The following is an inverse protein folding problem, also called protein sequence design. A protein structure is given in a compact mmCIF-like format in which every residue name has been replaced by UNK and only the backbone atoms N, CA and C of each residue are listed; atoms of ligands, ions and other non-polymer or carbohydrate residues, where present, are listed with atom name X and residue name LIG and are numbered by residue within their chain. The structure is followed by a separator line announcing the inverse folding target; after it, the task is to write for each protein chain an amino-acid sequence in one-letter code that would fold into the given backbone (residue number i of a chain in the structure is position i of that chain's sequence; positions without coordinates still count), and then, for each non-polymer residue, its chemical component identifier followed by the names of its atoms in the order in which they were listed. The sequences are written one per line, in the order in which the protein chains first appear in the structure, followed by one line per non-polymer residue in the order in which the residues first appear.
data_IF_919201360900
#
_entry.id   IF_919201360900
#
_cell.length_a   1.000
_cell.length_b   1.000
_cell.length_c   1.000
_cell.angle_alpha   90.00
_cell.angle_beta   90.00
_cell.angle_gamma   90.00
#
_symmetry.space_group_name_H-M   'P 1'
#
loop_
_entity.id
_entity.type
_entity.pdbx_description
1 polymer ?
#
# COMPACT_ATOMS: atom_id res chain seq x y z
N UNK A 1 46.60 -47.51 40.50
CA UNK A 1 45.70 -48.80 40.85
C UNK A 1 46.60 -49.95 40.09
N UNK A 2 47.84 -50.60 40.66
CA UNK A 2 47.67 -52.02 40.38
C UNK A 2 49.02 -52.17 41.23
N UNK A 3 49.22 -53.02 42.12
CA UNK A 3 49.63 -53.77 43.35
C UNK A 3 50.63 -54.42 43.17
N UNK A 4 50.91 -54.52 41.58
CA UNK A 4 51.36 -56.29 40.75
C UNK A 4 52.88 -56.31 40.15
N UNK A 5 53.62 -54.88 40.49
CA UNK A 5 54.91 -54.60 39.83
C UNK A 5 56.29 -54.31 40.69
N UNK A 6 55.71 -54.83 42.04
CA UNK A 6 57.07 -54.55 43.43
C UNK A 6 57.54 -56.24 44.22
N UNK A 7 56.68 -56.96 43.58
CA UNK A 7 57.48 -58.51 44.10
C UNK A 7 57.99 -59.40 43.21
N UNK A 8 58.84 -58.39 42.30
CA UNK A 8 59.68 -59.94 41.31
C UNK A 8 61.31 -59.32 41.40
N UNK A 9 61.97 -58.49 42.74
CA UNK A 9 63.56 -57.93 42.80
C UNK A 9 64.08 -58.25 43.46
N UNK A 10 64.03 -59.75 44.23
CA UNK A 10 64.67 -60.11 44.65
C UNK A 10 65.75 -61.27 44.34
N UNK A 11 66.93 -61.15 43.99
CA UNK A 11 67.81 -62.45 43.55
C UNK A 11 67.71 -62.42 41.69
N UNK A 12 68.84 -60.80 41.47
CA UNK A 12 70.13 -61.35 40.52
C UNK A 12 70.92 -60.03 40.53
N UNK A 13 71.83 -60.36 40.74
CA UNK A 13 73.07 -59.18 41.05
C UNK A 13 73.63 -59.01 39.61
N UNK A 14 73.27 -58.27 38.57
CA UNK A 14 73.64 -57.51 37.48
C UNK A 14 72.73 -56.92 36.66
N UNK A 15 71.95 -56.37 37.10
CA UNK A 15 70.91 -55.09 36.09
C UNK A 15 71.98 -53.86 35.70
N UNK A 16 71.99 -54.25 34.39
CA UNK A 16 72.52 -52.60 33.78
C UNK A 16 71.89 -51.36 33.83
N UNK A 17 72.30 -50.52 34.51
CA UNK A 17 72.06 -49.25 34.95
C UNK A 17 71.18 -48.35 34.28
N UNK A 18 72.24 -48.70 32.41
CA UNK A 18 71.66 -48.09 31.77
C UNK A 18 69.85 -48.41 30.75
N UNK A 19 70.19 -49.94 31.26
CA UNK A 19 68.48 -50.11 30.81
C UNK A 19 67.50 -49.43 31.74
N UNK A 20 67.45 -49.81 33.05
CA UNK A 20 66.58 -49.30 33.93
C UNK A 20 66.74 -47.45 33.87
N UNK A 21 67.31 -46.53 33.38
CA UNK A 21 67.48 -45.15 33.25
C UNK A 21 66.88 -45.05 31.93
N UNK A 22 67.00 -45.91 30.93
CA UNK A 22 66.42 -45.91 29.49
C UNK A 22 64.70 -46.25 29.56
N UNK A 23 64.47 -47.02 30.35
CA UNK A 23 63.14 -47.24 30.71
C UNK A 23 62.46 -46.11 31.76
N UNK A 24 62.73 -45.61 32.77
CA UNK A 24 62.66 -44.29 33.27
C UNK A 24 62.12 -43.09 32.52
N UNK A 25 63.15 -43.15 31.97
CA UNK A 25 63.32 -41.61 31.06
C UNK A 25 61.57 -41.71 29.94
N UNK A 26 62.03 -42.90 29.14
CA UNK A 26 60.26 -43.18 28.13
C UNK A 26 59.04 -43.28 29.14
N UNK A 27 58.99 -43.81 30.29
CA UNK A 27 58.18 -43.93 31.21
C UNK A 27 57.77 -42.17 31.49
N UNK A 28 58.93 -41.63 32.47
CA UNK A 28 58.36 -40.39 32.78
C UNK A 28 58.56 -38.87 31.55
N UNK A 29 58.71 -39.65 30.36
CA UNK A 29 58.45 -38.93 28.70
C UNK A 29 56.70 -39.26 28.33
N UNK A 30 56.44 -40.45 28.41
CA UNK A 30 55.25 -40.83 28.48
C UNK A 30 54.08 -40.21 29.01
N UNK A 31 54.40 -40.27 30.46
CA UNK A 31 53.88 -39.54 31.60
C UNK A 31 53.31 -38.55 31.13
N UNK A 32 54.47 -37.08 30.65
CA UNK A 32 54.61 -35.85 30.69
C UNK A 32 53.69 -35.60 29.41
N UNK A 33 53.80 -36.18 28.80
CA UNK A 33 53.04 -36.20 27.22
C UNK A 33 52.07 -36.11 27.43
N UNK A 34 51.24 -37.34 28.16
CA UNK A 34 49.65 -37.77 28.48
C UNK A 34 49.34 -36.45 29.22
N UNK A 35 50.02 -36.04 30.21
CA UNK A 35 49.17 -35.01 30.77
C UNK A 35 49.81 -33.61 30.09
N UNK A 36 50.17 -33.21 29.60
CA UNK A 36 50.39 -32.23 28.35
C UNK A 36 49.60 -32.31 27.70
N UNK A 37 48.87 -33.56 26.82
CA UNK A 37 47.46 -33.74 25.84
C UNK A 37 46.72 -33.35 26.99
N UNK A 38 46.54 -33.97 27.91
CA UNK A 38 45.11 -33.48 28.83
C UNK A 38 44.83 -32.26 28.99
N UNK A 39 45.81 -31.08 29.35
CA UNK A 39 45.99 -29.66 29.91
C UNK A 39 45.43 -29.51 28.59
N UNK A 40 45.62 -29.68 27.74
CA UNK A 40 45.95 -28.42 25.96
C UNK A 40 44.65 -29.39 25.72
N UNK A 41 43.97 -30.34 25.53
CA UNK A 41 42.28 -30.79 25.14
C UNK A 41 41.73 -30.22 26.05
N UNK A 42 41.89 -30.13 27.09
CA UNK A 42 40.40 -29.43 28.36
C UNK A 42 40.78 -28.37 28.41
N UNK A 43 42.13 -27.50 27.97
CA UNK A 43 42.24 -25.97 27.86
C UNK A 43 41.23 -25.50 26.49
N UNK A 44 41.36 -26.50 25.13
CA UNK A 44 40.14 -26.37 23.80
C UNK A 44 39.36 -26.53 23.99
N UNK A 45 38.78 -27.33 25.01
CA UNK A 45 37.16 -27.41 24.98
C UNK A 45 36.90 -26.57 25.96
N UNK A 46 37.31 -25.94 26.93
CA UNK A 46 36.70 -24.32 27.19
C UNK A 46 36.58 -23.68 26.59
N UNK A 47 37.52 -23.27 25.64
CA UNK A 47 37.94 -22.05 25.09
C UNK A 47 36.81 -22.26 23.35
N UNK A 48 36.65 -22.97 23.03
CA UNK A 48 35.75 -23.65 22.57
C UNK A 48 34.20 -23.11 22.72
N UNK A 49 33.80 -23.89 24.23
CA UNK A 49 32.69 -23.66 25.27
C UNK A 49 32.53 -22.05 24.93
N UNK A 50 33.40 -21.02 25.60
CA UNK A 50 33.14 -19.60 26.00
C UNK A 50 33.15 -19.08 24.38
N UNK A 51 33.83 -19.91 23.28
CA UNK A 51 33.46 -18.57 22.25
C UNK A 51 32.25 -19.15 21.28
N UNK A 52 31.74 -20.29 21.49
CA UNK A 52 30.29 -20.85 21.17
C UNK A 52 28.99 -19.69 22.03
N UNK A 53 29.55 -19.80 23.18
CA UNK A 53 28.34 -18.68 24.24
C UNK A 53 28.86 -17.36 24.01
N UNK A 54 29.60 -17.21 23.56
CA UNK A 54 29.80 -15.63 23.05
C UNK A 54 29.52 -15.67 21.32
N UNK A 55 29.21 -16.37 20.44
CA UNK A 55 28.37 -16.23 19.40
C UNK A 55 27.02 -16.40 19.62
N UNK A 56 26.90 -17.18 20.55
CA UNK A 56 25.15 -17.63 21.10
C UNK A 56 24.39 -15.61 21.55
N UNK A 57 25.26 -14.94 22.73
CA UNK A 57 25.22 -13.72 23.03
C UNK A 57 25.28 -12.92 21.80
N UNK A 58 26.16 -12.79 20.93
CA UNK A 58 26.07 -11.47 19.73
C UNK A 58 24.87 -12.64 18.74
N UNK A 59 24.41 -13.42 18.41
CA UNK A 59 23.30 -13.66 17.18
C UNK A 59 21.93 -13.15 18.24
N UNK A 60 21.78 -13.89 19.45
CA UNK A 60 20.86 -13.02 20.28
C UNK A 60 20.87 -11.26 20.31
N UNK A 61 21.74 -10.66 20.33
CA UNK A 61 21.46 -9.17 20.37
C UNK A 61 21.13 -8.85 19.11
N UNK A 62 22.30 -9.62 17.97
CA UNK A 62 21.67 -9.27 16.05
C UNK A 62 20.46 -9.26 15.98
N UNK A 63 19.43 -10.92 16.41
CA UNK A 63 17.79 -10.73 16.49
C UNK A 63 17.35 -9.44 17.12
N UNK A 64 17.85 -9.21 18.22
CA UNK A 64 17.04 -8.46 18.84
C UNK A 64 17.03 -6.93 18.23
N UNK A 65 17.92 -6.75 17.68
CA UNK A 65 18.81 -5.65 17.15
C UNK A 65 17.78 -5.38 15.45
N UNK A 66 17.92 -6.84 14.51
CA UNK A 66 16.96 -6.81 13.59
C UNK A 66 15.31 -7.01 14.15
N UNK A 67 14.71 -7.06 15.40
CA UNK A 67 13.38 -7.17 15.83
C UNK A 67 13.46 -5.69 15.69
N UNK A 68 14.03 -5.25 16.52
CA UNK A 68 13.90 -3.56 17.11
C UNK A 68 13.74 -2.75 16.16
N UNK A 69 14.50 -3.03 14.69
CA UNK A 69 14.71 -2.27 13.56
C UNK A 69 13.16 -2.70 12.25
N UNK A 70 13.44 -4.03 12.59
CA UNK A 70 11.15 -4.28 11.92
C UNK A 70 10.79 -3.61 12.48
N UNK A 71 10.50 -3.54 13.59
CA UNK A 71 9.46 -2.98 14.85
C UNK A 71 9.47 -1.53 14.26
N UNK A 72 10.32 -1.14 14.40
CA UNK A 72 10.32 0.48 13.85
C UNK A 72 9.85 1.24 12.26
N UNK A 73 10.40 0.17 11.08
CA UNK A 73 9.78 0.52 9.97
C UNK A 73 8.85 0.25 9.93
N UNK A 74 7.90 -1.03 10.68
CA UNK A 74 6.57 -0.97 10.47
C UNK A 74 5.68 -0.47 11.50
N UNK A 75 6.53 0.17 12.77
CA UNK A 75 5.98 1.68 13.13
C UNK A 75 5.47 2.85 12.30
N UNK A 76 6.74 3.19 11.48
CA UNK A 76 7.44 4.09 10.51
C UNK A 76 5.90 3.72 9.48
N UNK A 77 5.75 2.47 8.81
CA UNK A 77 4.97 2.41 7.76
C UNK A 77 3.26 2.45 8.01
N UNK A 78 3.24 2.24 9.66
CA UNK A 78 1.62 2.06 10.75
C UNK A 78 1.59 3.64 11.16
N UNK A 79 2.85 4.86 11.01
CA UNK A 79 2.49 6.19 11.53
C UNK A 79 1.00 6.47 10.72
N UNK A 80 -0.10 6.90 11.47
CA UNK A 80 -1.70 7.22 11.27
C UNK A 80 -1.44 7.95 10.09
N UNK A 81 -1.77 7.95 8.94
CA UNK A 81 -2.37 8.94 8.19
C UNK A 81 -3.17 9.62 8.52
N UNK A 82 -2.94 11.38 8.92
CA UNK A 82 -3.92 12.07 9.35
C UNK A 82 -5.15 12.01 8.58
N UNK A 83 -6.48 11.47 9.08
CA UNK A 83 -7.79 11.08 8.58
C UNK A 83 -8.53 12.38 8.57
N UNK A 84 -8.18 13.17 9.52
CA UNK A 84 -9.00 14.48 9.76
C UNK A 84 -8.13 15.43 9.00
N UNK A 85 -8.45 15.69 7.97
CA UNK A 85 -7.85 16.37 6.87
C UNK A 85 -9.09 17.80 6.50
N UNK A 86 -8.93 18.78 6.02
CA UNK A 86 -10.49 19.81 5.84
C UNK A 86 -10.79 19.56 4.42
N UNK A 87 -10.15 18.46 3.18
CA UNK A 87 -10.19 17.96 1.79
C UNK A 87 -10.99 16.71 2.41
N UNK A 88 -10.36 15.52 3.41
CA UNK A 88 -11.52 14.32 3.26
C UNK A 88 -12.52 14.47 4.17
N UNK A 89 -12.89 15.81 4.90
CA UNK A 89 -14.14 15.70 5.33
C UNK A 89 -14.96 16.86 4.28
N UNK A 90 -14.54 17.35 3.79
CA UNK A 90 -15.24 18.11 2.60
C UNK A 90 -15.82 16.97 1.40
N UNK A 91 -14.93 15.59 1.13
CA UNK A 91 -14.73 14.73 0.51
C UNK A 91 -16.32 14.02 1.13
N UNK A 92 -16.15 13.55 2.36
CA UNK A 92 -17.05 13.05 2.73
C UNK A 92 -18.43 13.42 3.03
N UNK A 93 -18.60 14.68 3.70
CA UNK A 93 -19.77 15.46 3.23
C UNK A 93 -20.41 15.72 1.44
N UNK A 94 -19.36 15.61 0.73
CA UNK A 94 -20.37 15.03 -0.75
C UNK A 94 -20.88 13.48 -0.54
N UNK A 95 -20.18 12.63 -0.17
CA UNK A 95 -20.85 11.56 -0.56
C UNK A 95 -22.13 11.23 0.45
N UNK A 96 -22.10 11.84 1.73
CA UNK A 96 -23.91 12.28 2.31
C UNK A 96 -24.34 13.05 1.47
N UNK A 97 -24.25 14.17 0.99
CA UNK A 97 -25.10 15.51 0.12
C UNK A 97 -25.26 15.00 -1.02
N UNK A 98 -24.56 14.23 -1.66
CA UNK A 98 -25.19 13.29 -2.28
C UNK A 98 -26.38 12.72 -3.25
N UNK A 99 -26.46 11.56 -2.04
CA UNK A 99 -27.85 11.15 -1.79
C UNK A 99 -29.42 12.18 -1.42
N UNK A 100 -28.79 13.01 -0.83
CA UNK A 100 -29.96 14.20 -0.12
C UNK A 100 -30.18 15.32 -1.52
N UNK A 101 -29.87 15.22 -2.19
CA UNK A 101 -29.07 15.89 -3.74
C UNK A 101 -30.41 15.60 -4.39
N UNK A 102 -30.15 13.89 -4.83
CA UNK A 102 -30.90 13.41 -5.37
C UNK A 102 -32.49 13.23 -4.35
N UNK A 103 -32.75 13.15 -3.54
CA UNK A 103 -33.92 12.90 -2.72
C UNK A 103 -34.91 14.57 -3.06
N UNK A 104 -34.05 15.89 -2.57
CA UNK A 104 -34.59 17.25 -3.54
C UNK A 104 -35.11 17.41 -4.87
N UNK A 105 -34.35 16.95 -5.96
CA UNK A 105 -34.63 16.71 -6.93
C UNK A 105 -35.88 15.78 -7.10
N UNK A 106 -36.15 13.87 -6.68
CA UNK A 106 -37.25 13.48 -6.81
C UNK A 106 -38.47 14.55 -5.97
N UNK A 107 -38.03 14.70 -4.94
CA UNK A 107 -39.54 15.81 -4.21
C UNK A 107 -39.57 17.47 -5.13
N UNK A 108 -39.33 17.68 -6.23
CA UNK A 108 -38.99 19.01 -7.06
C UNK A 108 -39.04 19.98 -6.59
N UNK A 109 -37.84 19.96 -5.19
CA UNK A 109 -37.05 21.38 -4.51
C UNK A 109 -36.46 21.43 -4.93
N UNK A 110 -36.44 21.87 -6.54
CA UNK A 110 -35.18 22.45 -7.49
C UNK A 110 -34.19 23.47 -6.89
N UNK A 111 -34.60 24.21 -6.33
CA UNK A 111 -34.12 25.73 -5.77
C UNK A 111 -33.57 25.54 -4.96
N UNK A 112 -33.34 24.54 -3.56
CA UNK A 112 -32.49 24.15 -2.86
C UNK A 112 -31.81 23.07 -3.30
N UNK A 113 -32.00 22.43 -4.36
CA UNK A 113 -30.86 21.20 -4.78
C UNK A 113 -30.10 21.97 -5.46
N UNK A 114 -30.20 23.19 -6.40
CA UNK A 114 -29.28 24.04 -7.12
C UNK A 114 -28.83 25.11 -6.04
N UNK A 115 -29.26 25.56 -5.32
CA UNK A 115 -28.39 26.08 -4.27
C UNK A 115 -26.76 25.13 -3.75
N UNK A 116 -28.06 24.08 -3.38
CA UNK A 116 -26.42 22.72 -2.23
C UNK A 116 -25.81 22.34 -3.73
N UNK A 117 -26.11 22.01 -4.88
CA UNK A 117 -25.18 21.74 -5.74
C UNK A 117 -24.15 22.98 -5.96
N UNK A 118 -24.17 23.88 -6.13
CA UNK A 118 -23.25 25.23 -6.23
C UNK A 118 -22.56 24.93 -4.93
N UNK A 119 -23.20 25.22 -3.63
CA UNK A 119 -22.20 25.02 -2.51
C UNK A 119 -21.24 23.61 -2.56
N UNK A 120 -21.80 22.44 -2.97
CA UNK A 120 -21.02 21.21 -3.10
C UNK A 120 -19.87 21.44 -4.60
N UNK A 121 -20.05 22.06 -4.99
CA UNK A 121 -19.13 22.15 -6.38
C UNK A 121 -17.97 23.04 -5.67
N UNK A 122 -18.52 24.28 -5.07
CA UNK A 122 -17.58 24.89 -5.11
C UNK A 122 -16.63 24.59 -3.66
N UNK A 123 -16.98 23.97 -2.97
CA UNK A 123 -16.76 22.70 -1.83
C UNK A 123 -15.14 22.14 -2.53
N UNK A 124 -15.79 21.31 -3.32
CA UNK A 124 -14.81 20.29 -4.45
C UNK A 124 -13.50 21.25 -5.22
N UNK A 125 -13.72 22.66 -5.96
CA UNK A 125 -13.16 23.51 -6.14
C UNK A 125 -12.06 23.60 -5.28
N UNK A 126 -12.37 24.00 -3.25
CA UNK A 126 -11.82 24.69 -2.64
C UNK A 126 -10.92 23.25 -1.99
N UNK A 127 -11.32 22.25 -1.54
CA UNK A 127 -10.55 21.24 -1.55
C UNK A 127 -9.55 20.99 -2.07
N UNK A 128 -9.53 20.52 -3.59
CA UNK A 128 -8.54 20.25 -4.64
C UNK A 128 -7.61 21.44 -5.01
N UNK A 129 -7.94 22.72 -4.45
CA UNK A 129 -7.16 23.70 -4.48
C UNK A 129 -6.73 23.81 -3.15
N UNK A 130 -6.92 23.64 -2.05
CA UNK A 130 -6.05 23.41 -0.94
C UNK A 130 -5.03 22.20 -0.36
N UNK A 131 -5.24 21.37 -1.22
CA UNK A 131 -4.50 20.08 -1.23
C UNK A 131 -3.66 20.04 -2.15
N UNK A 132 -3.55 21.23 -2.94
CA UNK A 132 -2.69 21.64 -4.07
C UNK A 132 -1.25 22.30 -3.57
N UNK A 133 -2.10 23.38 -2.69
CA UNK A 133 -1.40 24.21 -1.72
C UNK A 133 -0.73 24.01 -0.78
N UNK A 134 -1.28 23.06 -0.02
CA UNK A 134 -1.06 22.68 1.77
C UNK A 134 -0.32 20.75 1.01
N UNK A 135 0.48 20.66 1.02
CA UNK A 135 0.99 19.06 0.78
C UNK A 135 0.48 18.09 2.02
N UNK A 136 0.75 19.02 3.54
CA UNK A 136 0.56 18.85 4.54
C UNK A 136 -1.04 18.48 4.84
N UNK A 137 -1.73 18.56 4.07
CA UNK A 137 -3.62 18.22 4.33
C UNK A 137 -3.56 17.29 3.23
N UNK A 138 -2.71 16.93 2.19
CA UNK A 138 -2.78 15.92 1.74
C UNK A 138 -3.06 14.31 2.21
N UNK A 139 -3.97 13.11 2.06
CA UNK A 139 -4.19 12.16 2.76
C UNK A 139 -4.07 11.31 1.66
N UNK A 140 -3.85 10.08 1.65
CA UNK A 140 -4.06 8.84 0.92
C UNK A 140 -5.24 8.17 0.94
N UNK A 141 -5.97 8.26 2.16
CA UNK A 141 -7.11 7.96 1.84
C UNK A 141 -8.15 8.71 0.93
N UNK A 142 -7.85 10.66 1.09
CA UNK A 142 -9.04 11.35 0.55
C UNK A 142 -8.48 11.37 -0.97
N UNK A 143 -7.45 10.91 -1.15
CA UNK A 143 -6.85 10.66 -2.85
C UNK A 143 -7.49 9.71 -3.16
N UNK A 144 -8.06 8.71 -2.70
CA UNK A 144 -8.65 7.29 -3.23
C UNK A 144 -10.71 8.00 -3.23
N UNK A 145 -10.66 8.63 -2.06
CA UNK A 145 -11.71 9.06 -2.18
C UNK A 145 -12.80 10.06 -2.86
N UNK A 146 -11.76 10.88 -3.46
CA UNK A 146 -12.40 11.65 -4.23
C UNK A 146 -13.30 11.47 -5.61
N UNK A 147 -12.05 10.78 -6.05
CA UNK A 147 -12.43 10.56 -7.45
C UNK A 147 -14.35 9.56 -7.35
N UNK A 148 -14.24 8.43 -6.07
CA UNK A 148 -15.29 8.01 -5.76
C UNK A 148 -16.81 8.56 -5.53
N UNK A 149 -16.70 9.97 -4.58
CA UNK A 149 -16.99 11.00 -4.20
C UNK A 149 -17.89 11.70 -5.74
N UNK A 150 -17.02 11.71 -6.39
CA UNK A 150 -17.28 12.38 -7.64
C UNK A 150 -17.96 12.05 -8.71
N UNK A 151 -17.87 10.55 -8.98
CA UNK A 151 -18.21 9.80 -9.62
C UNK A 151 -19.92 9.36 -9.27
N UNK A 152 -19.88 9.40 -7.90
CA UNK A 152 -20.85 9.42 -7.30
C UNK A 152 -22.28 10.50 -7.01
N UNK A 153 -21.49 11.56 -7.23
CA UNK A 153 -22.47 12.94 -6.96
C UNK A 153 -22.92 13.16 -8.73
N UNK A 154 -22.21 13.09 -9.78
CA UNK A 154 -22.59 13.09 -11.02
C UNK A 154 -23.28 11.59 -11.72
N UNK A 155 -22.99 10.27 -11.33
CA UNK A 155 -24.00 9.55 -11.27
C UNK A 155 -25.57 9.42 -10.57
N UNK A 156 -25.71 9.92 -9.25
CA UNK A 156 -27.08 9.76 -8.50
C UNK A 156 -27.75 11.31 -9.20
N UNK A 157 -26.90 12.13 -9.99
CA UNK A 157 -27.95 13.22 -10.08
C UNK A 157 -28.45 13.32 -11.55
N UNK A 158 -27.24 12.10 -12.21
CA UNK A 158 -28.01 11.91 -14.05
C UNK A 158 -29.18 11.20 -13.76
N UNK A 159 -28.88 9.86 -12.73
CA UNK A 159 -30.38 9.23 -12.43
C UNK A 159 -31.82 9.83 -11.66
N UNK A 160 -31.39 10.81 -10.92
CA UNK A 160 -32.57 11.60 -10.50
C UNK A 160 -33.51 12.54 -11.44
N UNK A 161 -32.14 13.02 -12.31
CA UNK A 161 -32.89 14.18 -12.63
C UNK A 161 -33.56 13.04 -14.75
N UNK A 162 -33.01 11.82 -14.96
CA UNK A 162 -33.66 11.46 -15.86
C UNK A 162 -34.62 10.70 -14.78
N UNK A 163 -34.68 10.25 -13.91
CA UNK A 163 -36.29 10.18 -13.45
C UNK A 163 -37.50 10.87 -13.34
N UNK A 164 -36.82 12.00 -13.33
CA UNK A 164 -37.76 12.89 -13.47
C UNK A 164 -38.14 13.41 -14.71
N UNK A 165 -37.31 12.95 -15.78
CA UNK A 165 -37.76 13.39 -17.19
C UNK A 165 -37.14 14.02 -17.74
N UNK A 166 -36.15 15.16 -16.73
CA UNK A 166 -35.52 16.59 -17.08
C UNK A 166 -34.33 16.21 -18.38
N UNK A 167 -33.92 14.82 -17.95
CA UNK A 167 -33.25 14.27 -18.84
C UNK A 167 -32.82 13.28 -19.88
N UNK A 168 -32.49 12.59 -20.67
CA UNK A 168 -33.11 11.90 -21.93
C UNK A 168 -32.49 10.41 -21.35
N UNK A 169 -33.19 9.41 -21.02
CA UNK A 169 -32.77 8.20 -20.33
C UNK A 169 -31.36 7.42 -21.09
N UNK A 170 -31.24 6.87 -22.64
CA UNK A 170 -30.25 7.10 -22.95
C UNK A 170 -28.77 8.04 -23.04
N UNK A 171 -29.22 8.75 -22.94
CA UNK A 171 -27.75 9.76 -22.65
C UNK A 171 -27.66 9.51 -20.84
N UNK A 172 -28.20 9.06 -20.16
CA UNK A 172 -28.38 9.10 -18.25
C UNK A 172 -27.49 7.75 -18.17
N UNK A 173 -27.90 6.33 -19.09
CA UNK A 173 -27.56 5.20 -19.35
C UNK A 173 -25.97 5.27 -19.97
N UNK A 174 -25.59 6.20 -21.00
CA UNK A 174 -24.90 5.70 -21.88
C UNK A 174 -23.62 6.82 -20.77
N UNK A 175 -23.57 8.02 -19.52
CA UNK A 175 -22.72 8.32 -18.96
C UNK A 175 -22.41 7.03 -17.36
N UNK A 176 -23.39 6.86 -17.40
CA UNK A 176 -23.54 5.89 -15.80
C UNK A 176 -22.83 4.52 -16.48
N UNK A 177 -22.97 3.99 -17.55
CA UNK A 177 -22.30 2.80 -18.01
C UNK A 177 -21.00 3.11 -18.19
N UNK A 178 -20.39 4.42 -19.19
CA UNK A 178 -19.01 4.64 -19.15
C UNK A 178 -18.26 5.09 -17.45
N UNK A 179 -18.87 5.39 -16.57
CA UNK A 179 -18.27 5.88 -15.34
C UNK A 179 -18.34 4.63 -14.60
N UNK A 180 -19.10 3.89 -14.51
CA UNK A 180 -19.16 2.25 -14.09
C UNK A 180 -17.99 1.54 -14.71
N UNK A 181 -18.10 1.53 -15.85
CA UNK A 181 -16.47 0.90 -16.54
C UNK A 181 -15.89 1.39 -16.35
N UNK A 182 -15.03 2.54 -16.14
CA UNK A 182 -13.67 3.46 -15.63
C UNK A 182 -13.51 2.77 -14.30
N UNK A 183 -14.45 3.11 -13.14
CA UNK A 183 -14.22 2.77 -12.22
C UNK A 183 -13.94 1.00 -11.82
N UNK A 184 -14.40 0.63 -12.41
CA UNK A 184 -14.57 -0.88 -12.76
C UNK A 184 -13.29 -1.24 -13.03
N UNK A 185 -12.41 -1.39 -14.44
CA UNK A 185 -11.12 -0.90 -15.07
C UNK A 185 -10.18 -0.62 -13.95
N UNK A 186 -10.40 0.87 -13.43
CA UNK A 186 -9.55 1.10 -12.78
C UNK A 186 -9.43 0.33 -11.20
N UNK A 187 -10.44 -0.41 -10.35
CA UNK A 187 -10.40 -1.05 -9.29
C UNK A 187 -9.52 -2.71 -10.11
N UNK A 188 -9.87 -2.92 -11.06
CA UNK A 188 -9.34 -3.96 -11.23
C UNK A 188 -7.99 -3.85 -11.73
N UNK A 189 -7.43 -3.30 -11.84
CA UNK A 189 -6.29 -2.91 -12.46
C UNK A 189 -5.47 -2.85 -11.14
N UNK A 190 -5.94 -1.99 -10.02
CA UNK A 190 -5.71 -2.24 -8.77
C UNK A 190 -5.58 -3.02 -7.96
N UNK A 191 -6.56 -3.71 -8.04
CA UNK A 191 -6.66 -5.37 -7.81
C UNK A 191 -5.74 -5.97 -8.05
N UNK A 192 -5.31 -6.43 -9.18
CA UNK A 192 -3.68 -7.15 -9.90
C UNK A 192 -2.78 -6.44 -9.10
N UNK A 193 -2.55 -4.95 -9.20
CA UNK A 193 -1.18 -4.57 -8.47
C UNK A 193 -0.80 -5.29 -7.19
N UNK A 194 -2.07 -5.48 -6.59
CA UNK A 194 -1.48 -5.72 -5.03
C UNK A 194 -0.55 -7.00 -5.30
N UNK A 195 0.07 -6.60 -3.69
CA UNK A 195 1.54 -7.91 -3.91
C UNK A 195 0.42 -8.93 -2.89
N UNK A 196 0.55 -10.34 -3.27
CA UNK A 196 0.09 -11.72 -2.09
C UNK A 196 0.33 -11.38 -1.06
N UNK A 197 -0.69 -11.53 0.30
CA UNK A 197 -2.27 -11.89 -0.37
C UNK A 197 -3.03 -11.09 -0.34
N UNK A 198 -3.61 -10.70 -1.28
CA UNK A 198 -4.74 -10.84 -1.50
C UNK A 198 -6.05 -10.57 -0.91
N UNK A 199 -6.24 -9.55 0.34
CA UNK A 199 -7.42 -9.11 1.03
C UNK A 199 -8.04 -8.20 1.12
N UNK A 200 -9.31 -8.29 1.28
CA UNK A 200 -10.14 -6.87 1.40
C UNK A 200 -9.66 -5.85 2.29
N UNK A 201 -8.90 -6.02 3.54
CA UNK A 201 -8.32 -5.26 4.05
C UNK A 201 -6.95 -4.73 3.01
N UNK A 202 -6.43 -4.96 2.67
CA UNK A 202 -5.43 -4.69 1.97
C UNK A 202 -6.10 -3.67 0.54
N UNK A 203 -7.06 -3.95 0.20
CA UNK A 203 -7.70 -3.48 -1.09
C UNK A 203 -8.09 -2.18 -0.30
N UNK A 204 -8.83 -1.97 0.53
CA UNK A 204 -9.12 -0.38 1.11
C UNK A 204 -7.64 0.46 2.01
N UNK A 205 -6.65 -1.15 1.66
CA UNK A 205 -5.34 0.11 2.52
C UNK A 205 -5.03 1.14 1.49
N UNK A 206 -4.56 2.58 1.73
CA UNK A 206 -4.35 3.31 0.94
C UNK A 206 -2.88 3.61 0.80
N UNK A 207 -2.10 2.79 1.76
CA UNK A 207 -0.61 2.57 1.87
C UNK A 207 -0.23 2.19 -0.08
N UNK A 208 -0.93 1.51 -0.48
CA UNK A 208 -0.44 1.17 -1.74
C UNK A 208 -1.22 1.25 -3.18
N UNK A 209 -1.11 2.50 -2.89
CA UNK A 209 -1.99 3.42 -4.26
C UNK A 209 -1.07 3.15 -5.45
N UNK A 210 -1.23 2.10 -6.22
CA UNK A 210 -0.07 2.00 -7.07
C UNK A 210 -0.64 1.85 -9.13
N UNK A 211 -1.50 2.18 -8.80
CA UNK A 211 -1.98 2.50 -10.37
C UNK A 211 -2.58 4.27 -10.41
N UNK A 212 -2.27 4.97 -10.74
CA UNK A 212 -3.56 6.49 -11.81
C UNK A 212 -3.30 5.95 -13.11
N UNK A 213 -5.02 6.38 -13.51
CA UNK A 213 -4.90 6.30 -14.94
C UNK A 213 -4.64 7.62 -15.49
N UNK A 214 -3.38 7.78 -16.21
CA UNK A 214 -3.43 8.95 -16.66
C UNK A 214 -4.15 9.31 -16.95
N UNK A 215 -4.55 10.81 -16.43
CA UNK A 215 -5.65 11.68 -16.77
C UNK A 215 -6.07 11.96 -18.41
N UNK A 216 -6.36 11.73 -19.69
CA UNK A 216 -6.35 12.45 -20.40
C UNK A 216 -7.56 13.51 -20.50
N UNK A 217 -6.65 14.18 -21.05
CA UNK A 217 -7.26 16.09 -21.28
C UNK A 217 -8.60 15.94 -21.54
N UNK A 218 -9.16 14.87 -22.55
CA UNK A 218 -10.79 14.30 -22.93
C UNK A 218 -11.21 14.51 -22.21
N UNK A 219 -10.77 13.36 -20.86
CA UNK A 219 -11.49 12.98 -20.04
C UNK A 219 -11.98 14.41 -19.01
N UNK A 220 -10.68 15.17 -18.47
CA UNK A 220 -11.50 16.46 -17.70
C UNK A 220 -12.60 17.14 -18.68
N UNK A 221 -12.10 17.21 -19.90
CA UNK A 221 -13.30 18.04 -20.11
C UNK A 221 -14.68 17.71 -20.15
N UNK A 222 -14.78 16.43 -20.51
CA UNK A 222 -16.20 15.93 -20.33
C UNK A 222 -16.47 15.69 -18.79
N UNK A 223 -15.66 15.63 -18.35
CA UNK A 223 -16.38 15.82 -16.42
C UNK A 223 -17.10 17.40 -16.72
N UNK A 224 -16.17 18.28 -16.97
CA UNK A 224 -16.63 19.58 -16.84
C UNK A 224 -17.61 19.96 -17.49
N UNK A 225 -18.39 19.18 -18.98
CA UNK A 225 -19.27 19.02 -19.36
C UNK A 225 -20.48 18.83 -18.87
N UNK A 226 -20.23 17.63 -18.87
CA UNK A 226 -21.20 16.97 -17.92
C UNK A 226 -21.99 17.79 -16.40
N UNK A 227 -20.47 18.35 -15.67
CA UNK A 227 -21.38 18.91 -14.41
C UNK A 227 -22.00 20.36 -15.13
N UNK A 228 -21.32 21.04 -16.14
CA UNK A 228 -22.28 21.76 -16.71
C UNK A 228 -23.58 21.94 -17.14
N UNK A 229 -23.76 20.96 -18.09
CA UNK A 229 -25.16 20.14 -17.84
C UNK A 229 -25.78 19.63 -16.61
N UNK A 230 -26.05 19.16 -15.92
CA UNK A 230 -26.42 18.64 -15.12
C UNK A 230 -26.73 20.19 -14.05
N UNK A 231 -25.65 21.06 -13.78
CA UNK A 231 -26.39 22.47 -13.83
C UNK A 231 -27.30 23.52 -13.93
N UNK A 232 -27.42 23.05 -15.57
CA UNK A 232 -28.34 23.54 -16.20
C UNK A 232 -29.54 22.82 -16.25
N UNK A 233 -29.78 21.78 -16.58
CA UNK A 233 -30.92 21.32 -16.32
C UNK A 233 -31.58 21.26 -14.68
N UNK A 234 -30.71 21.35 -13.71
CA UNK A 234 -31.56 21.48 -12.62
C UNK A 234 -31.92 22.91 -12.14
N UNK A 235 -30.77 23.87 -13.40
CA UNK A 235 -31.44 25.19 -12.87
C UNK A 235 -32.90 25.82 -13.79
N UNK A 236 -32.66 24.23 -14.81
CA UNK A 236 -34.01 25.05 -15.85
C UNK A 236 -35.56 24.73 -15.42
N UNK A 237 -35.72 23.88 -14.55
CA UNK A 237 -37.04 24.60 -13.96
C UNK A 237 -37.22 25.91 -12.86
N UNK A 238 -36.67 25.99 -12.49
CA UNK A 238 -35.88 26.78 -11.48
C UNK A 238 -36.10 28.57 -12.61
N UNK A 239 -35.41 28.59 -13.47
CA UNK A 239 -35.47 29.14 -14.39
C UNK A 239 -36.91 29.92 -15.63
N UNK A 240 -37.39 28.60 -15.87
CA UNK A 240 -38.09 28.34 -16.63
C UNK A 240 -37.80 28.35 -18.22
N UNK A 241 -36.40 27.72 -18.45
CA UNK A 241 -35.77 27.26 -19.99
C UNK A 241 -35.91 25.78 -19.95
N UNK A 242 -36.47 24.88 -19.33
CA UNK A 242 -36.69 23.38 -19.63
C UNK A 242 -36.32 23.03 -20.76
N UNK A 243 -37.15 23.80 -22.10
CA UNK A 243 -36.81 23.25 -23.61
C UNK A 243 -36.19 24.90 -24.34
N UNK A 244 -35.15 24.86 -23.87
CA UNK A 244 -34.16 26.07 -24.32
C UNK A 244 -33.52 25.42 -25.57
N UNK A 245 -33.16 25.68 -26.79
CA UNK A 245 -32.31 25.08 -27.55
C UNK A 245 -30.62 25.19 -27.27
N UNK A 246 -30.35 25.81 -26.25
CA UNK A 246 -29.02 26.05 -25.78
C UNK A 246 -29.21 24.51 -24.80
N UNK A 247 -30.13 24.28 -23.83
CA UNK A 247 -30.10 23.11 -23.03
C UNK A 247 -29.88 21.60 -23.69
N UNK A 248 -30.70 21.84 -24.92
CA UNK A 248 -30.43 20.49 -25.89
C UNK A 248 -29.45 20.53 -26.95
N UNK A 249 -28.66 21.64 -26.96
CA UNK A 249 -27.21 21.84 -27.73
C UNK A 249 -26.30 21.07 -26.67
N UNK A 250 -26.42 21.64 -25.39
CA UNK A 250 -25.41 21.05 -24.52
C UNK A 250 -25.69 19.41 -23.87
N UNK A 251 -27.15 18.63 -24.20
CA UNK A 251 -27.64 17.76 -24.29
C UNK A 251 -26.65 16.83 -24.90
N UNK A 252 -26.58 17.25 -26.36
CA UNK A 252 -25.98 16.50 -27.76
C UNK A 252 -24.23 16.57 -27.37
N UNK A 253 -23.89 17.72 -27.19
CA UNK A 253 -22.53 17.87 -26.72
C UNK A 253 -22.23 16.74 -25.66
N UNK A 254 -22.63 17.22 -24.68
CA UNK A 254 -22.44 15.91 -23.49
C UNK A 254 -22.80 15.14 -23.83
N UNK A 255 -23.11 14.22 -25.17
CA UNK A 255 -23.14 12.88 -25.72
C UNK A 255 -22.13 12.64 -26.33
N UNK A 256 -21.89 13.58 -27.22
CA UNK A 256 -20.77 13.50 -28.05
C UNK A 256 -19.58 13.18 -27.15
N UNK A 257 -19.15 13.79 -26.47
CA UNK A 257 -17.83 14.16 -25.38
C UNK A 257 -17.75 13.23 -24.72
N UNK A 258 -18.95 12.01 -24.38
CA UNK A 258 -18.89 10.89 -23.30
C UNK A 258 -18.48 10.01 -24.10
N UNK A 259 -18.83 9.41 -25.76
CA UNK A 259 -18.85 8.80 -26.70
C UNK A 259 -17.32 8.86 -26.75
N UNK A 260 -17.04 10.29 -27.45
CA UNK A 260 -15.45 10.51 -27.55
C UNK A 260 -14.62 10.38 -26.44
N UNK A 261 -15.00 10.39 -25.16
CA UNK A 261 -13.99 10.21 -24.29
C UNK A 261 -14.03 8.75 -23.60
N UNK A 262 -14.97 7.99 -24.05
CA UNK A 262 -15.33 6.60 -24.00
C UNK A 262 -14.11 5.77 -25.13
N UNK A 263 -14.57 6.05 -26.65
CA UNK A 263 -13.80 5.43 -27.01
C UNK A 263 -12.12 5.75 -27.64
N UNK A 264 -11.59 6.96 -27.29
CA UNK A 264 -10.64 7.00 -26.51
C UNK A 264 -9.75 6.84 -25.45
N UNK A 265 -10.47 6.03 -24.82
CA UNK A 265 -9.87 5.07 -23.58
C UNK A 265 -10.00 3.75 -24.03
N UNK A 266 -10.87 3.30 -25.02
CA UNK A 266 -10.74 2.07 -25.73
C UNK A 266 -9.57 1.68 -26.38
N UNK A 267 -9.21 2.92 -27.68
CA UNK A 267 -7.73 2.93 -28.52
C UNK A 267 -6.50 3.49 -27.80
N UNK A 268 -6.81 4.34 -26.59
CA UNK A 268 -5.36 4.54 -25.84
C UNK A 268 -4.34 3.48 -25.38
N UNK A 269 -3.88 2.19 -26.44
CA UNK A 269 -3.40 1.03 -25.89
C UNK A 269 -2.28 1.90 -24.99
N UNK A 270 -2.02 2.87 -24.06
CA UNK A 270 -0.54 2.92 -24.04
C UNK A 270 -0.83 3.39 -22.45
N UNK A 271 -2.26 3.33 -21.77
CA UNK A 271 -2.40 4.23 -21.14
C UNK A 271 -1.83 3.44 -19.41
N UNK A 272 -1.55 2.20 -19.65
CA UNK A 272 -0.88 0.97 -18.99
C UNK A 272 0.16 0.93 -18.34
N UNK A 273 1.01 2.26 -17.58
CA UNK A 273 2.10 2.06 -17.29
C UNK A 273 2.46 1.44 -16.27
N UNK A 274 2.93 0.14 -16.17
CA UNK A 274 3.18 -0.57 -15.49
C UNK A 274 4.60 -0.04 -14.80
N UNK A 275 4.44 0.10 -13.47
CA UNK A 275 5.75 0.87 -12.58
C UNK A 275 6.90 0.05 -12.83
N UNK A 276 7.88 0.06 -13.71
CA UNK A 276 8.92 -0.79 -13.36
C UNK A 276 9.68 -0.93 -12.28
N UNK A 277 9.44 -1.85 -11.32
CA UNK A 277 10.70 -2.46 -10.05
C UNK A 277 11.68 -1.78 -10.48
N UNK A 278 12.39 -0.56 -9.83
CA UNK A 278 14.10 -0.51 -8.84
C UNK A 278 14.29 -1.75 -8.80
N UNK A 279 14.92 -2.57 -9.40
CA UNK A 279 15.33 -3.64 -9.39
C UNK A 279 16.75 -3.02 -8.52
N UNK A 280 17.24 -3.08 -6.85
CA UNK A 280 18.01 -3.17 -6.39
C UNK A 280 18.87 -4.01 -6.24
N UNK A 281 20.49 -3.27 -7.20
CA UNK A 281 21.76 -3.35 -7.18
C UNK A 281 22.07 -4.05 -5.69
N UNK A 282 22.34 -5.42 -5.80
CA UNK A 282 23.13 -6.27 -4.74
C UNK A 282 24.40 -5.40 -4.48
N UNK A 283 24.99 -5.58 -3.44
CA UNK A 283 26.10 -4.71 -3.24
C UNK A 283 27.24 -5.77 -3.69
N UNK A 284 28.36 -5.74 -4.18
CA UNK A 284 29.48 -6.53 -4.59
C UNK A 284 29.79 -7.14 -3.13
N UNK A 285 29.81 -8.45 -3.53
CA UNK A 285 30.47 -9.59 -2.58
C UNK A 285 32.05 -9.22 -2.19
#
# INVERSE_FOLDING_TARGET
MSYFAVLCFKRSATLNKCWLDRCLKRYLTYQTRTYATGISNHHKNYVAKREHLSRRKALRLQVLQDIKQTKRKVEEIIEKENIWTVPNLLCMARIVTSPYLSYLILSQDYQIALWLLIIAGLSDLADGWIARTWTSQASKLGSFLDPVADKLLVGTLFLSLAWVGLVPVPLTCLVVARDVALVSAASYIRYQSLPPPKTLARYFDPTHATAQLAPTYISKLNTGIQLSFIAGTLAAPVFHFVNHPVLEALCYVTAVTTLAGGISYLISKNTYKFLKRKTLKKPPT
#
